data_IF_559804551868
#
_entry.id   IF_559804551868
#
_cell.length_a   1.000
_cell.length_b   1.000
_cell.length_c   1.000
_cell.angle_alpha   90.00
_cell.angle_beta   90.00
_cell.angle_gamma   90.00
#
_symmetry.space_group_name_H-M   'P 1'
#
loop_
_entity.id
_entity.type
_entity.pdbx_description
1 polymer ?
#
# COMPACT_ATOMS: atom_id res chain seq x y z
N UNK A 1 -12.12 5.70 -41.21
CA UNK A 1 -12.69 7.23 -40.07
C UNK A 1 -11.65 6.41 -39.06
N UNK A 2 -10.43 7.02 -38.77
CA UNK A 2 -9.61 7.08 -37.57
C UNK A 2 -10.66 7.32 -36.20
N UNK A 3 -11.03 6.67 -34.96
CA UNK A 3 -12.16 7.17 -33.71
C UNK A 3 -11.63 8.56 -33.48
N UNK A 4 -12.12 9.46 -32.98
CA UNK A 4 -11.75 10.02 -32.28
C UNK A 4 -11.30 9.91 -31.06
N UNK A 5 -9.98 10.40 -29.88
CA UNK A 5 -9.37 9.16 -29.07
C UNK A 5 -10.49 10.07 -28.04
N UNK A 6 -11.42 9.21 -27.28
CA UNK A 6 -12.21 9.73 -26.31
C UNK A 6 -11.60 9.57 -24.74
N UNK A 7 -10.28 10.33 -25.02
CA UNK A 7 -9.27 10.94 -23.73
C UNK A 7 -10.25 11.87 -23.29
N UNK A 8 -10.39 11.55 -21.85
CA UNK A 8 -10.37 13.15 -21.62
C UNK A 8 -9.34 13.98 -21.21
N UNK A 9 -9.42 15.30 -21.69
CA UNK A 9 -9.04 16.71 -22.18
C UNK A 9 -8.44 17.17 -20.48
N UNK A 10 -8.64 16.60 -19.80
CA UNK A 10 -9.04 17.72 -18.61
C UNK A 10 -8.39 16.86 -17.31
N UNK A 11 -7.18 17.62 -16.63
CA UNK A 11 -6.49 17.55 -15.57
C UNK A 11 -7.18 17.10 -14.09
N UNK A 12 -8.62 17.04 -14.34
CA UNK A 12 -9.39 16.83 -12.99
C UNK A 12 -10.16 15.48 -13.64
N UNK A 13 -10.05 14.79 -14.60
CA UNK A 13 -10.52 13.22 -14.90
C UNK A 13 -10.99 12.54 -13.65
N UNK A 14 -10.32 12.62 -12.78
CA UNK A 14 -10.30 11.51 -11.50
C UNK A 14 -11.17 12.60 -10.17
N UNK A 15 -11.18 13.99 -10.85
CA UNK A 15 -11.79 14.64 -9.60
C UNK A 15 -13.25 15.46 -9.66
N UNK A 16 -13.56 15.58 -11.42
CA UNK A 16 -14.80 15.60 -11.79
C UNK A 16 -16.21 14.51 -10.80
N UNK A 17 -17.68 14.83 -10.80
CA UNK A 17 -18.49 14.34 -10.15
C UNK A 17 -18.24 13.07 -10.49
N UNK A 18 -18.48 12.12 -9.72
CA UNK A 18 -17.92 10.48 -9.68
C UNK A 18 -18.96 9.86 -10.76
N UNK A 19 -19.12 9.98 -11.74
CA UNK A 19 -19.91 9.14 -12.96
C UNK A 19 -20.14 7.25 -12.63
N UNK A 20 -20.60 6.92 -12.31
CA UNK A 20 -20.69 5.59 -11.74
C UNK A 20 -19.75 4.98 -12.93
N UNK A 21 -19.16 5.33 -13.93
CA UNK A 21 -18.53 4.58 -15.19
C UNK A 21 -17.09 5.77 -15.65
N UNK A 22 -16.20 5.35 -16.11
CA UNK A 22 -14.77 6.06 -16.65
C UNK A 22 -14.64 5.79 -17.98
N UNK A 23 -14.07 6.58 -18.74
CA UNK A 23 -13.66 5.45 -20.13
C UNK A 23 -12.29 6.02 -19.91
N UNK A 24 -11.51 4.51 -20.62
CA UNK A 24 -10.18 4.24 -20.31
C UNK A 24 -9.95 3.63 -22.05
N UNK A 25 -8.67 4.30 -22.01
CA UNK A 25 -8.24 4.22 -23.22
C UNK A 25 -6.86 3.33 -23.03
N UNK A 26 -7.10 1.84 -23.16
CA UNK A 26 -6.37 0.35 -23.28
C UNK A 26 -5.54 0.56 -24.28
N UNK A 27 -4.12 0.70 -24.17
CA UNK A 27 -2.97 0.29 -25.22
C UNK A 27 -2.44 -1.38 -24.75
N UNK A 28 -3.07 -2.09 -25.77
CA UNK A 28 -2.98 -3.49 -26.10
C UNK A 28 -0.64 -4.05 -26.75
N UNK A 29 -0.45 -4.87 -26.46
CA UNK A 29 0.49 -5.04 -26.77
C UNK A 29 0.86 -5.56 -27.91
N UNK A 30 -0.13 -5.47 -28.61
CA UNK A 30 0.13 -5.45 -29.93
C UNK A 30 -0.29 -4.21 -30.90
N UNK A 31 0.28 -3.13 -30.28
CA UNK A 31 0.27 -1.58 -30.71
C UNK A 31 -1.49 -1.43 -31.16
N UNK A 32 -2.82 -2.08 -30.58
CA UNK A 32 -3.94 -1.36 -30.73
C UNK A 32 -4.27 -0.88 -29.73
N UNK A 33 -4.88 0.34 -29.79
CA UNK A 33 -5.72 0.74 -28.86
C UNK A 33 -6.83 0.39 -28.90
N UNK A 34 -7.86 0.53 -27.67
CA UNK A 34 -9.18 0.43 -27.51
C UNK A 34 -9.83 1.31 -26.44
N UNK A 35 -10.96 2.29 -26.81
CA UNK A 35 -11.78 2.37 -25.65
C UNK A 35 -12.57 1.30 -24.74
N UNK A 36 -12.34 1.90 -23.33
CA UNK A 36 -13.43 0.83 -23.10
C UNK A 36 -14.15 1.68 -21.62
N UNK A 37 -15.07 1.12 -21.56
CA UNK A 37 -16.17 2.04 -20.60
C UNK A 37 -16.19 1.19 -19.23
N UNK A 38 -15.95 1.31 -18.10
CA UNK A 38 -15.85 0.27 -16.96
C UNK A 38 -16.88 1.41 -15.93
N UNK A 39 -17.15 0.30 -14.63
CA UNK A 39 -17.39 1.25 -13.70
C UNK A 39 -16.32 1.63 -12.51
N UNK A 40 -16.00 2.94 -11.96
CA UNK A 40 -15.88 3.65 -10.85
C UNK A 40 -14.93 2.58 -10.23
N UNK A 41 -15.93 1.88 -9.83
CA UNK A 41 -15.58 0.88 -8.82
C UNK A 41 -15.06 -0.86 -8.81
N UNK A 42 -14.73 -0.57 -10.45
CA UNK A 42 -14.26 -2.41 -10.76
C UNK A 42 -12.53 -2.57 -10.45
N UNK A 43 -12.70 -3.94 -10.17
CA UNK A 43 -11.13 -4.28 -10.25
C UNK A 43 -10.50 -4.44 -11.58
N UNK A 44 -9.48 -4.72 -11.26
CA UNK A 44 -8.91 -4.40 -12.80
C UNK A 44 -9.05 -5.78 -12.96
N UNK A 45 -9.07 -7.25 -12.54
CA UNK A 45 -9.65 -8.21 -13.34
C UNK A 45 -10.73 -8.17 -14.29
N UNK A 46 -11.70 -7.39 -13.63
CA UNK A 46 -13.38 -7.20 -14.25
C UNK A 46 -12.83 -6.51 -15.86
N UNK A 47 -11.86 -5.59 -15.43
CA UNK A 47 -11.31 -4.31 -16.50
C UNK A 47 -10.72 -5.03 -17.74
N UNK A 48 -9.67 -5.81 -17.02
CA UNK A 48 -8.65 -7.17 -18.11
C UNK A 48 -9.77 -7.94 -18.90
N UNK A 49 -10.86 -8.53 -18.17
CA UNK A 49 -11.66 -9.42 -18.77
C UNK A 49 -12.76 -8.71 -19.88
N UNK A 50 -12.83 -7.87 -19.78
CA UNK A 50 -13.72 -7.42 -20.61
C UNK A 50 -13.09 -6.83 -21.81
N UNK A 51 -11.85 -6.20 -21.22
CA UNK A 51 -10.66 -5.57 -22.42
C UNK A 51 -9.99 -6.91 -23.70
N UNK A 52 -10.07 -7.77 -22.97
CA UNK A 52 -9.72 -9.40 -23.25
C UNK A 52 -11.00 -9.52 -24.60
N UNK A 53 -12.16 -9.64 -23.99
CA UNK A 53 -13.93 -9.97 -24.78
C UNK A 53 -13.50 -8.58 -26.41
N UNK A 54 -13.29 -7.67 -26.04
CA UNK A 54 -13.22 -6.62 -27.13
C UNK A 54 -11.85 -7.06 -28.21
N UNK A 55 -10.78 -7.17 -27.37
CA UNK A 55 -9.72 -7.36 -28.12
C UNK A 55 -10.00 -8.67 -29.15
N UNK A 56 -10.63 -9.89 -28.39
CA UNK A 56 -10.80 -10.40 -29.32
C UNK A 56 -11.72 -10.45 -30.81
N UNK A 57 -12.58 -9.31 -31.09
CA UNK A 57 -13.38 -9.03 -31.76
C UNK A 57 -12.12 -8.03 -32.99
N UNK A 58 -10.83 -7.45 -32.33
CA UNK A 58 -9.85 -6.86 -32.97
C UNK A 58 -8.86 -7.35 -34.10
N UNK A 59 -8.47 -6.74 -35.02
CA UNK A 59 -7.46 -7.17 -35.48
C UNK A 59 -6.61 -7.66 -35.14
N UNK A 60 -5.02 -8.76 -35.44
CA UNK A 60 -4.16 -8.96 -34.38
C UNK A 60 -4.36 -9.63 -33.23
N UNK A 61 -5.37 -10.19 -32.17
CA UNK A 61 -5.54 -10.93 -31.29
C UNK A 61 -5.15 -12.27 -31.40
N UNK A 62 -4.43 -12.99 -32.68
CA UNK A 62 -3.74 -14.23 -32.39
C UNK A 62 -2.54 -13.85 -32.35
N UNK A 63 -1.58 -12.25 -32.28
CA UNK A 63 0.06 -12.06 -31.40
C UNK A 63 -0.24 -11.92 -30.04
N UNK A 64 -1.26 -12.18 -29.40
CA UNK A 64 -1.85 -11.66 -28.11
C UNK A 64 -1.26 -13.47 -27.30
N UNK A 65 -0.43 -13.67 -26.19
CA UNK A 65 -0.27 -14.81 -25.30
C UNK A 65 -1.63 -14.76 -24.17
N UNK A 66 -1.43 -15.92 -23.30
CA UNK A 66 -2.78 -16.17 -22.41
C UNK A 66 -3.12 -14.40 -21.48
N UNK A 67 -3.79 -14.02 -21.71
CA UNK A 67 -4.32 -12.62 -20.29
C UNK A 67 -4.01 -12.80 -19.22
N UNK A 68 -3.62 -13.94 -18.90
CA UNK A 68 -2.55 -14.53 -17.23
C UNK A 68 -1.24 -13.66 -17.62
N UNK A 69 -0.70 -13.60 -18.54
CA UNK A 69 0.82 -13.39 -18.84
C UNK A 69 0.79 -12.13 -19.09
N UNK A 70 0.21 -11.25 -18.62
CA UNK A 70 -0.27 -10.06 -18.69
C UNK A 70 -0.10 -8.83 -17.49
N UNK A 71 0.14 -7.70 -17.42
CA UNK A 71 -0.24 -7.26 -16.09
C UNK A 71 -0.52 -5.57 -16.67
N UNK A 72 -0.98 -4.56 -16.29
CA UNK A 72 -1.14 -3.25 -16.31
C UNK A 72 0.32 -2.45 -16.05
N UNK A 73 -0.01 -1.82 -16.68
CA UNK A 73 1.04 -0.30 -16.55
C UNK A 73 0.09 1.19 -16.45
N UNK A 74 0.78 1.27 -15.85
CA UNK A 74 0.04 3.20 -16.35
C UNK A 74 0.92 4.70 -15.61
N UNK A 75 0.68 5.50 -16.16
CA UNK A 75 1.42 6.68 -15.09
C UNK A 75 0.44 7.12 -14.06
N UNK A 76 1.06 7.07 -12.94
CA UNK A 76 0.06 7.49 -11.13
C UNK A 76 0.11 8.93 -11.26
N UNK A 77 -0.52 9.43 -10.16
CA UNK A 77 -0.54 10.54 -9.90
C UNK A 77 0.42 11.08 -9.85
N UNK A 78 1.65 10.95 -9.16
CA UNK A 78 2.83 10.95 -8.82
C UNK A 78 3.85 11.43 -10.65
N UNK A 79 3.02 10.70 -11.45
CA UNK A 79 4.02 11.17 -12.42
C UNK A 79 4.80 9.74 -12.59
N UNK A 80 5.13 8.94 -11.87
CA UNK A 80 5.87 7.85 -12.34
C UNK A 80 5.13 6.74 -13.17
N UNK A 81 5.71 5.60 -13.79
CA UNK A 81 4.98 4.83 -14.19
C UNK A 81 4.88 3.67 -13.13
N UNK A 82 3.69 3.26 -12.74
CA UNK A 82 3.85 2.04 -12.01
C UNK A 82 2.70 0.54 -12.80
N UNK A 83 3.80 -0.02 -12.39
CA UNK A 83 3.11 -1.59 -12.70
C UNK A 83 1.85 -2.25 -11.30
N UNK A 84 1.00 -2.82 -12.06
CA UNK A 84 -0.01 -3.26 -10.71
C UNK A 84 -0.16 -5.00 -11.54
N UNK A 85 0.42 -5.91 -10.46
CA UNK A 85 0.25 -7.31 -10.75
C UNK A 85 -0.78 -7.76 -9.77
N UNK A 86 -1.54 -6.97 -8.29
CA UNK A 86 -2.80 -7.09 -8.04
C UNK A 86 -3.64 -6.91 -8.26
N UNK A 87 -4.47 -7.64 -9.22
CA UNK A 87 -5.91 -6.88 -10.00
C UNK A 87 -7.32 -7.32 -9.31
N UNK A 88 -7.13 -6.81 -7.82
CA UNK A 88 -7.80 -6.52 -7.15
C UNK A 88 -8.03 -5.43 -6.54
N UNK A 89 -7.09 -4.61 -7.05
CA UNK A 89 -7.12 -3.19 -6.82
C UNK A 89 -8.26 -2.72 -7.93
N UNK A 90 -9.08 -1.59 -7.01
CA UNK A 90 -9.90 -0.83 -7.84
C UNK A 90 -9.14 -0.21 -8.69
N UNK A 91 -10.01 0.66 -9.80
CA UNK A 91 -9.88 1.68 -10.79
C UNK A 91 -9.70 2.96 -9.90
N UNK A 92 -10.45 3.39 -8.83
CA UNK A 92 -10.66 4.32 -8.07
C UNK A 92 -9.39 4.49 -7.29
N UNK A 93 -8.80 3.58 -6.95
CA UNK A 93 -7.73 3.80 -6.02
C UNK A 93 -6.50 3.96 -6.42
N UNK A 94 -6.39 3.58 -7.79
CA UNK A 94 -4.75 3.65 -9.19
C UNK A 94 -5.40 4.97 -9.98
N UNK A 95 -6.00 5.16 -10.16
CA UNK A 95 -6.28 6.73 -10.84
C UNK A 95 -5.59 6.69 -11.87
N UNK A 96 -5.59 6.15 -13.05
CA UNK A 96 -4.24 6.06 -13.83
C UNK A 96 -4.37 7.25 -14.89
N UNK A 97 -3.42 8.50 -14.95
CA UNK A 97 -3.42 9.87 -15.61
C UNK A 97 -4.04 9.52 -16.99
N UNK A 98 -5.01 10.74 -17.18
CA UNK A 98 -5.78 10.71 -18.53
C UNK A 98 -6.43 9.34 -18.63
N UNK A 99 -6.45 8.37 -17.56
CA UNK A 99 -7.59 7.06 -17.89
C UNK A 99 -6.59 6.26 -18.75
N UNK A 100 -5.62 6.48 -19.33
CA UNK A 100 -4.84 5.57 -19.84
C UNK A 100 -4.09 4.21 -19.52
N UNK A 101 -4.48 2.63 -19.69
CA UNK A 101 -4.50 1.70 -19.27
C UNK A 101 -3.44 1.14 -20.51
N UNK A 102 -2.00 0.41 -20.11
CA UNK A 102 -0.95 -0.20 -20.91
C UNK A 102 -0.81 -1.46 -20.64
N UNK A 103 -1.51 -2.75 -21.17
CA UNK A 103 -1.02 -4.19 -20.87
C UNK A 103 0.59 -4.38 -21.72
N UNK A 104 1.33 -4.59 -20.71
CA UNK A 104 2.61 -5.20 -20.67
C UNK A 104 2.37 -7.13 -20.68
N UNK A 105 3.86 -7.63 -20.77
CA UNK A 105 4.40 -8.38 -20.32
C UNK A 105 4.54 -8.62 -18.80
N UNK A 106 3.97 -9.79 -18.34
CA UNK A 106 4.20 -9.80 -17.02
C UNK A 106 5.85 -9.94 -16.76
N UNK A 107 6.69 -9.21 -15.97
CA UNK A 107 8.20 -9.25 -15.78
C UNK A 107 8.33 -10.64 -14.81
N UNK A 108 9.07 -11.64 -15.32
CA UNK A 108 9.49 -12.75 -14.73
C UNK A 108 10.33 -12.29 -13.39
N UNK A 109 10.54 -11.34 -13.80
CA UNK A 109 11.69 -10.89 -12.69
C UNK A 109 11.43 -10.24 -11.46
N UNK A 110 11.54 -11.17 -10.26
CA UNK A 110 11.26 -10.90 -9.04
C UNK A 110 10.10 -10.09 -8.97
N UNK A 111 8.95 -10.81 -9.00
CA UNK A 111 7.44 -9.68 -8.69
C UNK A 111 7.10 -9.12 -6.81
N UNK A 112 8.04 -9.59 -6.23
CA UNK A 112 8.42 -9.64 -4.54
C UNK A 112 8.73 -8.10 -4.58
N UNK A 113 9.95 -7.94 -5.10
CA UNK A 113 10.66 -6.77 -4.40
C UNK A 113 10.30 -5.14 -5.49
N UNK A 114 9.42 -5.74 -6.51
CA UNK A 114 8.67 -4.94 -7.32
C UNK A 114 7.32 -3.86 -6.68
N UNK A 115 6.52 -4.98 -5.69
CA UNK A 115 5.82 -4.58 -4.91
C UNK A 115 5.59 -3.97 -3.67
N UNK A 116 6.93 -4.49 -3.68
CA UNK A 116 8.01 -3.82 -2.30
C UNK A 116 8.23 -2.39 -2.39
N UNK A 117 8.95 -2.18 -3.48
CA UNK A 117 9.27 -1.16 -4.24
C UNK A 117 8.19 0.07 -4.09
N UNK A 118 7.00 -0.25 -4.87
CA UNK A 118 5.31 0.32 -4.88
C UNK A 118 5.27 0.74 -3.81
N UNK A 119 5.01 0.21 -2.80
CA UNK A 119 4.40 0.40 -1.51
C UNK A 119 5.46 0.93 -0.23
N UNK A 120 6.86 0.98 -0.64
CA UNK A 120 7.75 2.32 -0.12
C UNK A 120 7.50 3.83 -0.82
N UNK A 121 7.61 3.21 -2.12
CA UNK A 121 7.06 4.48 -2.79
C UNK A 121 6.13 5.25 -2.52
N UNK A 122 5.19 4.82 -2.20
CA UNK A 122 3.90 5.40 -1.73
C UNK A 122 4.11 5.95 -0.38
N UNK A 123 4.46 5.36 0.35
CA UNK A 123 4.39 5.68 1.81
C UNK A 123 5.70 7.15 2.03
N UNK A 124 6.64 7.34 1.14
CA UNK A 124 7.30 7.91 0.98
C UNK A 124 7.09 9.31 0.07
N UNK A 125 6.06 9.10 -0.61
CA UNK A 125 5.49 10.01 -1.75
C UNK A 125 6.62 10.44 -2.71
N UNK A 126 7.38 9.23 -2.81
CA UNK A 126 8.39 9.72 -3.92
C UNK A 126 9.09 8.35 -4.43
N UNK A 127 9.41 8.25 -6.11
CA UNK A 127 9.51 7.30 -6.56
C UNK A 127 11.08 6.68 -6.18
N UNK A 128 11.15 5.39 -6.35
CA UNK A 128 12.43 4.95 -5.58
C UNK A 128 13.88 4.88 -6.44
N UNK A 129 12.98 5.05 -8.15
CA UNK A 129 13.48 4.96 -9.40
C UNK A 129 14.72 6.62 -9.30
N UNK A 130 13.75 7.45 -9.09
CA UNK A 130 14.11 9.04 -8.76
C UNK A 130 15.88 8.94 -7.97
N UNK A 131 15.60 8.46 -6.61
CA UNK A 131 16.98 8.00 -5.87
C UNK A 131 18.16 7.52 -6.82
N UNK A 132 17.92 6.49 -7.37
CA UNK A 132 18.51 5.46 -8.65
C UNK A 132 19.02 6.14 -9.73
N UNK A 133 18.48 7.38 -10.09
CA UNK A 133 18.80 7.99 -10.87
C UNK A 133 19.89 9.37 -10.66
N UNK A 134 20.10 9.22 -9.60
CA UNK A 134 20.90 10.09 -8.39
C UNK A 134 22.32 9.55 -8.58
N UNK A 135 23.42 10.13 -9.95
CA UNK A 135 24.25 9.70 -9.77
C UNK A 135 25.48 10.24 -8.36
N UNK A 136 25.27 10.49 -7.66
CA UNK A 136 25.69 11.43 -6.13
C UNK A 136 26.29 10.18 -5.61
N UNK A 137 28.24 10.00 -5.46
CA UNK A 137 28.50 9.05 -4.36
C UNK A 137 28.25 9.46 -2.82
N UNK A 138 27.57 10.65 -2.79
CA UNK A 138 27.32 10.74 -1.28
C UNK A 138 25.85 10.46 -0.97
N UNK A 139 24.94 10.33 -1.65
CA UNK A 139 23.42 9.33 -1.63
C UNK A 139 23.90 7.96 -1.35
N UNK A 140 24.61 7.18 -2.51
CA UNK A 140 24.88 6.40 -2.48
C UNK A 140 25.26 5.22 -1.41
N UNK A 141 26.42 6.03 -0.54
CA UNK A 141 27.12 6.04 0.21
C UNK A 141 26.47 6.08 1.51
N UNK A 142 25.26 6.98 1.79
CA UNK A 142 24.34 6.70 2.70
C UNK A 142 23.68 6.06 2.74
N UNK A 143 22.86 5.46 1.53
CA UNK A 143 21.88 4.08 1.35
C UNK A 143 22.70 3.18 1.55
N UNK A 144 23.55 2.99 1.65
CA UNK A 144 24.83 1.35 1.98
C UNK A 144 24.79 1.69 3.12
N UNK A 145 25.28 2.79 3.79
CA UNK A 145 25.10 2.57 5.28
C UNK A 145 24.21 2.87 6.05
N UNK A 146 23.04 3.37 5.52
CA UNK A 146 21.19 2.83 6.28
C UNK A 146 21.42 1.30 6.32
N UNK A 147 21.52 0.62 4.93
CA UNK A 147 21.62 -0.59 4.96
C UNK A 147 22.10 -1.44 5.94
N UNK A 148 23.03 -1.41 6.36
CA UNK A 148 23.83 -2.19 7.34
C UNK A 148 22.94 -1.72 8.74
N UNK A 149 22.45 -0.63 8.89
CA UNK A 149 22.16 -0.32 10.45
C UNK A 149 20.63 -1.17 10.17
N UNK A 150 20.07 -0.72 9.59
CA UNK A 150 18.57 -2.15 9.19
C UNK A 150 18.89 -3.37 9.20
N UNK A 151 20.23 -4.60 8.35
CA UNK A 151 20.57 -5.70 8.94
C UNK A 151 20.74 -5.84 9.97
N UNK A 152 21.37 -4.84 10.56
CA UNK A 152 21.83 -5.48 11.96
C UNK A 152 20.20 -5.20 13.11
N UNK A 153 19.82 -4.41 12.92
CA UNK A 153 18.72 -4.20 13.35
C UNK A 153 17.50 -5.82 13.49
N UNK A 154 17.70 -6.11 12.13
CA UNK A 154 17.09 -7.45 11.43
C UNK A 154 17.41 -8.71 12.05
N UNK A 155 19.28 -8.87 12.12
CA UNK A 155 19.37 -9.98 13.01
C UNK A 155 19.28 -9.52 14.51
N UNK A 156 19.07 -8.60 15.22
CA UNK A 156 19.06 -8.49 16.29
C UNK A 156 17.15 -9.43 16.72
N UNK A 157 16.54 -8.60 15.98
CA UNK A 157 15.17 -9.29 15.93
C UNK A 157 15.12 -10.59 15.70
N UNK A 158 15.66 -11.03 14.56
CA UNK A 158 15.77 -12.74 14.74
C UNK A 158 16.30 -13.19 15.60
N UNK A 159 16.81 -13.00 16.42
CA UNK A 159 17.46 -13.36 17.97
C UNK A 159 16.88 -12.61 18.96
N UNK A 160 15.80 -12.20 19.04
CA UNK A 160 14.81 -11.82 20.11
C UNK A 160 13.81 -13.03 20.74
N UNK A 161 13.94 -12.42 21.85
CA UNK A 161 12.78 -13.92 22.38
C UNK A 161 11.35 -13.15 22.48
N UNK A 162 10.44 -14.51 22.59
CA UNK A 162 8.81 -13.56 22.35
C UNK A 162 8.50 -12.68 22.93
N UNK A 163 9.47 -12.20 24.40
CA UNK A 163 8.74 -11.22 25.65
C UNK A 163 9.29 -9.78 24.90
N UNK A 164 10.75 -9.54 24.12
CA UNK A 164 11.44 -8.65 23.48
C UNK A 164 10.38 -8.51 22.12
N UNK A 165 9.88 -9.06 21.45
CA UNK A 165 9.37 -8.98 20.49
C UNK A 165 8.04 -8.46 20.58
N UNK A 166 7.44 -8.99 21.80
CA UNK A 166 6.11 -8.16 21.79
C UNK A 166 5.91 -6.75 22.51
N UNK A 167 7.50 -6.46 23.38
CA UNK A 167 7.64 -5.10 23.58
C UNK A 167 8.32 -4.06 22.58
N UNK A 168 8.65 -5.10 21.84
CA UNK A 168 9.07 -4.14 20.54
C UNK A 168 7.89 -3.61 19.85
N UNK A 169 6.49 -4.60 19.03
CA UNK A 169 5.18 -4.30 18.72
C UNK A 169 4.33 -3.50 20.33
N UNK A 170 4.67 -3.54 21.17
CA UNK A 170 3.59 -3.21 22.33
C UNK A 170 4.42 -2.38 23.33
N UNK A 171 5.55 -1.37 22.81
CA UNK A 171 6.16 -0.47 23.70
C UNK A 171 5.83 -0.17 25.15
N UNK A 172 5.81 -0.08 25.90
CA UNK A 172 5.32 -0.37 27.62
C UNK A 172 5.50 1.78 27.67
N UNK A 173 4.57 2.70 28.04
CA UNK A 173 4.39 3.77 27.98
C UNK A 173 4.32 3.89 29.16
N UNK A 174 5.83 4.19 30.00
CA UNK A 174 5.99 4.32 30.88
C UNK A 174 6.38 5.81 31.28
N UNK A 175 6.52 6.45 32.36
CA UNK A 175 6.47 7.94 32.16
C UNK A 175 8.12 7.77 32.55
N UNK A 176 8.79 8.83 32.65
CA UNK A 176 9.93 8.88 32.17
C UNK A 176 10.91 8.90 33.82
N UNK A 177 9.95 9.53 34.62
CA UNK A 177 10.85 9.45 36.18
C UNK A 177 9.91 8.79 36.96
N UNK A 178 10.64 7.09 37.81
CA UNK A 178 9.82 6.19 38.47
C UNK A 178 9.26 6.98 39.45
N UNK A 179 8.96 8.33 40.26
CA UNK A 179 8.46 9.03 41.19
C UNK A 179 7.36 9.59 40.76
N UNK A 180 5.96 9.13 41.35
CA UNK A 180 5.19 9.61 41.30
C UNK A 180 4.47 11.38 41.65
N UNK A 181 4.67 12.42 41.13
CA UNK A 181 4.23 14.02 41.57
C UNK A 181 3.71 13.68 42.73
N UNK A 182 3.56 15.04 43.98
CA UNK A 182 3.38 14.78 45.13
C UNK A 182 2.16 15.27 44.62
N UNK A 183 1.46 16.03 43.58
CA UNK A 183 0.40 16.45 43.07
C UNK A 183 -0.89 15.37 43.29
N UNK A 184 -0.34 14.34 42.62
CA UNK A 184 -1.16 13.08 42.20
C UNK A 184 -0.71 12.11 42.98
N UNK A 185 -0.39 11.77 44.06
CA UNK A 185 -0.27 11.43 45.61
C UNK A 185 -1.01 12.20 46.55
N UNK A 186 -1.06 13.22 46.38
CA UNK A 186 -2.76 13.75 47.03
C UNK A 186 -3.89 13.37 46.96
N UNK A 187 -4.27 12.92 45.96
CA UNK A 187 -5.43 12.39 45.56
C UNK A 187 -5.49 10.92 45.37
N UNK A 188 -4.44 10.35 46.07
CA UNK A 188 -3.89 8.80 46.00
C UNK A 188 -4.34 8.35 47.58
N UNK A 189 -5.74 7.97 47.80
CA UNK A 189 -6.16 6.86 49.34
C UNK A 189 -4.84 6.22 50.08
N UNK A 190 -4.19 6.47 50.58
CA UNK A 190 -3.27 5.42 51.23
C UNK A 190 -2.21 5.55 50.10
N UNK A 191 -2.23 6.15 49.01
CA UNK A 191 -0.92 5.47 47.82
C UNK A 191 -1.52 4.25 47.30
N UNK A 192 -2.69 4.08 48.10
CA UNK A 192 -3.67 2.95 46.90
C UNK A 192 -4.59 3.66 45.46
N UNK A 193 -4.54 3.29 44.36
CA UNK A 193 -5.36 2.57 43.07
C UNK A 193 -6.06 2.03 43.31
N UNK A 194 -7.37 2.14 42.36
CA UNK A 194 -8.10 0.72 42.34
C UNK A 194 -7.87 0.36 40.82
N UNK A 195 -7.43 -0.65 40.24
CA UNK A 195 -7.65 -1.47 39.33
C UNK A 195 -8.53 -2.70 39.08
N UNK A 196 -9.25 -2.08 38.41
CA UNK A 196 -10.23 -2.93 37.22
C UNK A 196 -9.60 -3.51 35.70
N UNK A 197 -9.55 -4.91 36.48
CA UNK A 197 -9.66 -6.10 35.35
C UNK A 197 -10.86 -6.53 34.16
N UNK A 198 -10.59 -6.41 33.30
CA UNK A 198 -11.75 -7.42 32.23
C UNK A 198 -11.01 -8.47 31.69
N UNK A 199 -11.35 -9.37 32.40
CA UNK A 199 -11.26 -11.04 31.80
C UNK A 199 -12.49 -11.87 30.90
N UNK A 200 -12.24 -11.03 29.54
CA UNK A 200 -12.98 -12.01 28.75
C UNK A 200 -12.72 -13.22 27.90
N UNK A 201 -13.63 -14.53 28.35
CA UNK A 201 -13.84 -15.24 27.76
C UNK A 201 -14.18 -15.34 26.84
N UNK A 202 -14.32 -16.38 25.43
CA UNK A 202 -15.17 -16.43 24.06
C UNK A 202 -16.51 -16.39 24.22
N UNK A 203 -17.27 -16.98 25.07
CA UNK A 203 -18.48 -16.56 25.60
C UNK A 203 -19.02 -15.64 26.24
N UNK A 204 -19.28 -14.85 26.15
CA UNK A 204 -20.39 -13.43 26.84
C UNK A 204 -20.74 -13.84 28.88
N UNK A 205 -19.49 -13.55 29.01
CA UNK A 205 -19.68 -13.04 30.74
C UNK A 205 -18.32 -12.71 30.78
N UNK A 206 -18.14 -11.10 31.07
CA UNK A 206 -17.31 -10.14 31.51
C UNK A 206 -17.66 -10.17 33.00
N UNK A 207 -16.59 -11.11 33.59
CA UNK A 207 -15.70 -11.45 34.71
C UNK A 207 -15.28 -9.48 35.08
N UNK A 208 -15.83 -8.65 36.37
CA UNK A 208 -14.91 -7.85 36.41
C UNK A 208 -14.19 -8.60 37.94
N UNK A 209 -13.11 -7.79 37.60
CA UNK A 209 -11.68 -7.93 38.98
C UNK A 209 -11.66 -6.64 39.74
N UNK A 210 -11.55 -6.40 40.57
CA UNK A 210 -11.58 -5.21 41.22
C UNK A 210 -10.45 -5.53 42.32
N UNK A 211 -8.95 -5.29 42.36
CA UNK A 211 -7.89 -5.14 43.02
C UNK A 211 -7.18 -3.54 43.50
N UNK A 212 -7.27 -3.88 44.55
CA UNK A 212 -6.98 -2.66 45.14
C UNK A 212 -4.98 -2.47 45.22
N UNK A 213 -4.43 -1.90 44.93
CA UNK A 213 -3.05 -2.07 43.97
C UNK A 213 -2.07 -0.53 45.21
N UNK A 214 -0.98 -1.15 45.98
CA UNK A 214 -0.33 -0.04 46.61
C UNK A 214 0.35 0.71 45.05
N UNK A 215 0.86 1.64 45.17
CA UNK A 215 1.85 2.28 44.62
C UNK A 215 3.39 2.26 45.18
N UNK A 216 3.90 1.45 44.30
CA UNK A 216 5.41 1.57 44.94
C UNK A 216 6.10 2.94 44.44
N UNK A 217 6.32 3.43 45.36
CA UNK A 217 6.98 4.67 45.78
C UNK A 217 8.62 4.39 45.84
#
# INVERSE_FOLDING_TARGET
>A
MVPVPSCPYTWDYWTAEPSDYVELTCLMPNSIYLPLTVSWDANLQDVKEELWELAAKQPLFGMLHEMTGYVFKFINSLAVSEEVDDENKRLRDIRPVFGVLMLIERSIERPGEHLLNTQISHLIGKGLNEFDSLRSSEVNDFRKRMRYIAEESLIRRSQSTRLERLRYHYPPRLADLPTVPTTLISHLNNNCFILVTKVGNTECNDLLLIVLVSSNV
#
